data_IF_703593691749
#
_entry.id   IF_703593691749
#
_cell.length_a   1.000
_cell.length_b   1.000
_cell.length_c   1.000
_cell.angle_alpha   90.00
_cell.angle_beta   90.00
_cell.angle_gamma   90.00
#
_symmetry.space_group_name_H-M   'P 1'
#
loop_
_entity.id
_entity.type
_entity.pdbx_description
1 polymer ?
#
# COMPACT_ATOMS: atom_id res chain seq x y z
N UNK A 1 25.34 10.11 4.87
CA UNK A 1 25.43 11.38 5.67
C UNK A 1 24.75 11.23 7.26
N UNK A 2 23.69 10.53 7.29
CA UNK A 2 22.87 9.66 8.65
C UNK A 2 24.39 9.23 9.37
N UNK A 3 25.12 8.03 9.19
CA UNK A 3 26.64 7.96 9.31
C UNK A 3 27.13 9.19 10.27
N UNK A 4 27.54 10.04 9.76
CA UNK A 4 28.48 11.52 10.31
C UNK A 4 27.51 12.26 10.86
N UNK A 5 25.78 12.12 10.61
CA UNK A 5 25.54 12.67 11.75
C UNK A 5 25.45 12.06 13.16
N UNK A 6 24.99 10.81 13.53
CA UNK A 6 25.34 10.21 14.72
C UNK A 6 26.53 9.78 14.93
N UNK A 7 27.75 10.03 14.00
CA UNK A 7 28.95 10.23 15.01
C UNK A 7 28.87 11.70 15.99
N UNK A 8 28.54 12.48 15.54
CA UNK A 8 28.17 13.99 15.60
C UNK A 8 27.54 14.14 17.21
N UNK A 9 26.88 13.12 17.96
CA UNK A 9 25.69 12.81 19.04
C UNK A 9 24.99 13.16 18.44
N UNK A 10 24.34 13.75 17.46
CA UNK A 10 22.90 14.23 16.95
C UNK A 10 21.98 13.09 16.69
N UNK A 11 21.03 12.77 17.68
CA UNK A 11 20.15 11.70 17.26
C UNK A 11 18.38 12.62 16.75
N UNK A 12 18.38 13.57 16.56
CA UNK A 12 17.55 13.84 15.81
C UNK A 12 17.68 15.39 15.04
N UNK A 13 17.28 15.40 14.11
CA UNK A 13 17.20 16.41 13.03
C UNK A 13 16.06 16.58 12.46
N UNK A 14 15.89 18.11 12.52
CA UNK A 14 14.98 19.26 11.62
C UNK A 14 15.03 19.88 10.58
N UNK A 15 14.56 20.12 9.47
CA UNK A 15 15.14 20.67 8.09
C UNK A 15 13.96 21.56 7.38
N UNK A 16 14.13 22.96 7.62
CA UNK A 16 13.42 24.07 7.19
C UNK A 16 13.51 24.79 6.00
N UNK A 17 12.16 24.46 4.98
CA UNK A 17 12.43 24.68 3.59
C UNK A 17 12.73 26.29 3.61
N UNK A 18 14.21 26.42 1.99
CA UNK A 18 13.41 27.19 1.16
C UNK A 18 12.61 26.77 0.10
N UNK A 19 12.22 27.25 -0.60
CA UNK A 19 11.43 27.30 -1.92
C UNK A 19 12.01 27.36 -3.10
N UNK A 20 12.84 25.89 -3.33
CA UNK A 20 13.36 26.04 -4.54
C UNK A 20 12.48 25.03 -5.31
N UNK A 21 12.01 24.81 -6.81
CA UNK A 21 11.68 23.61 -7.50
C UNK A 21 12.30 22.56 -6.88
N UNK A 22 11.67 21.36 -6.03
CA UNK A 22 12.21 20.70 -5.13
C UNK A 22 11.60 19.45 -6.83
N UNK A 23 12.54 18.83 -7.29
CA UNK A 23 12.24 17.55 -7.43
C UNK A 23 11.73 16.26 -6.96
N UNK A 24 10.38 16.24 -6.85
CA UNK A 24 9.41 15.08 -5.79
C UNK A 24 9.92 13.99 -6.94
N UNK A 25 10.46 12.70 -5.71
CA UNK A 25 10.56 11.33 -6.48
C UNK A 25 9.20 11.09 -6.30
N UNK A 26 8.20 11.15 -6.76
CA UNK A 26 7.25 10.11 -6.70
C UNK A 26 7.73 8.70 -7.68
N UNK A 27 6.98 7.42 -7.02
CA UNK A 27 6.83 6.20 -7.44
C UNK A 27 6.12 6.17 -8.80
N UNK A 28 5.37 7.14 -9.08
CA UNK A 28 4.34 7.60 -10.20
C UNK A 28 4.28 9.03 -10.18
N UNK A 29 4.08 9.56 -11.68
CA UNK A 29 3.78 10.85 -12.32
C UNK A 29 2.34 10.88 -11.73
N UNK A 30 2.22 12.27 -11.06
CA UNK A 30 1.16 12.49 -10.47
C UNK A 30 -0.33 12.53 -11.80
N UNK A 31 0.02 12.87 -12.72
CA UNK A 31 -1.19 12.50 -14.54
C UNK A 31 -1.09 11.31 -14.87
N UNK A 32 0.03 10.05 -14.51
CA UNK A 32 -0.17 8.68 -14.49
C UNK A 32 -1.16 8.22 -13.49
N UNK A 33 -1.17 8.53 -12.23
CA UNK A 33 -1.26 8.21 -10.87
C UNK A 33 -3.88 8.33 -11.02
N UNK A 34 -3.46 9.68 -11.81
CA UNK A 34 -5.31 10.11 -11.63
C UNK A 34 -5.95 9.16 -12.99
N UNK A 35 -4.55 9.20 -14.20
CA UNK A 35 -5.12 7.92 -15.31
C UNK A 35 -6.00 6.86 -14.85
N UNK A 36 -5.00 6.08 -13.88
CA UNK A 36 -5.44 4.73 -13.28
C UNK A 36 -6.24 4.46 -12.39
N UNK A 37 -6.37 5.85 -11.45
CA UNK A 37 -7.02 5.90 -10.40
C UNK A 37 -8.59 6.02 -11.18
N UNK A 38 -8.70 6.91 -12.29
CA UNK A 38 -10.14 7.25 -13.06
C UNK A 38 -10.17 5.86 -13.70
N UNK A 39 -9.63 5.02 -14.81
CA UNK A 39 -9.59 3.80 -15.25
C UNK A 39 -9.86 2.69 -14.07
N UNK A 40 -9.58 2.41 -13.24
CA UNK A 40 -9.49 1.17 -12.14
C UNK A 40 -11.23 1.88 -11.73
N UNK A 41 -11.36 2.86 -11.28
CA UNK A 41 -12.77 3.77 -10.42
C UNK A 41 -13.79 2.98 -12.08
N UNK A 42 -13.96 3.44 -13.11
CA UNK A 42 -14.70 3.16 -13.80
C UNK A 42 -15.04 1.95 -13.85
N UNK A 43 -14.09 1.03 -13.76
CA UNK A 43 -14.08 -0.68 -14.06
C UNK A 43 -14.76 -1.07 -13.39
N UNK A 44 -14.55 -0.89 -11.91
CA UNK A 44 -15.00 -1.26 -10.27
C UNK A 44 -16.16 -0.92 -10.33
N UNK A 45 -16.48 0.65 -11.02
CA UNK A 45 -18.22 1.13 -10.60
C UNK A 45 -18.81 0.04 -11.40
N UNK A 46 -18.57 0.30 -13.08
CA UNK A 46 -19.51 -0.74 -14.07
C UNK A 46 -19.85 -1.94 -13.68
N UNK A 47 -18.60 -2.81 -12.88
CA UNK A 47 -18.80 -3.99 -12.75
C UNK A 47 -20.18 -4.57 -11.79
N UNK A 48 -19.98 -3.64 -10.51
CA UNK A 48 -21.30 -3.29 -9.57
C UNK A 48 -22.92 -3.57 -10.48
N UNK A 49 -22.76 -2.76 -11.09
CA UNK A 49 -24.20 -2.91 -12.17
C UNK A 49 -24.60 -3.59 -13.02
N UNK A 50 -23.12 -4.37 -13.77
CA UNK A 50 -23.46 -5.34 -14.86
C UNK A 50 -22.38 -6.53 -14.75
N UNK A 51 -22.33 -7.27 -14.59
CA UNK A 51 -21.62 -8.31 -14.02
C UNK A 51 -20.86 -8.32 -15.67
N UNK A 52 -19.64 -7.70 -15.91
CA UNK A 52 -19.48 -7.19 -17.20
C UNK A 52 -17.67 -7.95 -17.26
N UNK A 53 -17.59 -8.41 -18.36
CA UNK A 53 -16.13 -8.67 -18.69
C UNK A 53 -15.58 -7.33 -18.78
N UNK A 54 -15.73 -5.95 -18.14
CA UNK A 54 -15.04 -4.78 -18.21
C UNK A 54 -13.67 -4.86 -16.98
N UNK A 55 -14.03 -6.12 -15.80
CA UNK A 55 -12.84 -5.98 -15.19
C UNK A 55 -11.57 -6.89 -15.81
N UNK A 56 -11.71 -7.57 -17.06
CA UNK A 56 -10.28 -7.85 -17.60
C UNK A 56 -9.67 -7.01 -17.70
N UNK A 57 -10.05 -5.15 -17.83
CA UNK A 57 -9.24 -4.70 -18.00
C UNK A 57 -8.38 -4.14 -17.06
N UNK A 58 -8.95 -4.65 -16.01
CA UNK A 58 -7.82 -4.23 -14.37
C UNK A 58 -6.43 -4.96 -15.23
N UNK A 59 -6.47 -6.36 -15.61
CA UNK A 59 -5.11 -7.25 -15.95
C UNK A 59 -4.01 -6.13 -16.85
N UNK A 60 -4.58 -5.44 -18.14
CA UNK A 60 -4.20 -4.59 -18.62
C UNK A 60 -3.51 -3.44 -18.03
N UNK A 61 -4.58 -3.18 -17.00
CA UNK A 61 -4.29 -1.66 -16.20
C UNK A 61 -2.99 -2.09 -15.01
N UNK A 62 -2.70 -2.95 -14.74
CA UNK A 62 -1.74 -3.76 -13.59
C UNK A 62 -0.42 -3.91 -14.53
N UNK A 63 -0.79 -4.64 -16.45
CA UNK A 63 0.58 -4.38 -16.70
C UNK A 63 0.79 -3.02 -17.18
N UNK A 64 0.65 -1.80 -17.28
CA UNK A 64 0.49 -1.28 -17.65
C UNK A 64 1.63 -0.11 -16.37
N UNK A 65 0.76 -0.09 -15.02
CA UNK A 65 1.32 -0.20 -13.92
C UNK A 65 2.75 -0.44 -13.80
N UNK A 66 2.73 -1.94 -14.26
CA UNK A 66 4.20 -2.47 -14.12
C UNK A 66 5.22 -2.11 -15.03
N UNK A 67 4.95 -1.74 -16.17
CA UNK A 67 5.56 -0.95 -16.88
C UNK A 67 5.99 0.66 -16.69
N UNK A 68 5.29 1.35 -16.14
CA UNK A 68 5.61 2.93 -15.69
C UNK A 68 6.74 2.13 -14.58
N UNK A 69 6.65 1.46 -13.32
CA UNK A 69 6.88 1.58 -12.55
C UNK A 69 8.70 1.07 -12.92
N UNK A 70 8.59 -0.54 -13.65
CA UNK A 70 9.86 -0.51 -14.54
C UNK A 70 10.76 0.42 -15.38
N UNK A 71 10.04 1.29 -15.91
CA UNK A 71 10.54 2.34 -16.48
C UNK A 71 10.95 3.52 -16.01
N UNK A 72 10.77 3.53 -14.35
CA UNK A 72 11.04 4.39 -13.39
C UNK A 72 12.18 3.49 -12.92
N UNK A 73 12.15 2.54 -12.88
CA UNK A 73 13.51 2.07 -12.44
C UNK A 73 14.82 1.73 -13.37
N UNK A 74 15.19 2.51 -13.96
CA UNK A 74 16.06 2.66 -13.89
C UNK A 74 16.97 3.27 -12.85
N UNK A 75 16.40 3.36 -11.91
CA UNK A 75 16.11 4.48 -10.81
C UNK A 75 15.87 3.01 -9.19
N UNK A 76 16.00 1.98 -9.46
CA UNK A 76 16.36 1.01 -8.16
C UNK A 76 17.17 1.15 -7.41
N UNK A 77 17.60 2.48 -6.95
CA UNK A 77 18.41 2.69 -5.71
C UNK A 77 17.83 3.76 -5.15
N UNK A 78 16.28 4.85 -5.91
CA UNK A 78 16.07 5.53 -5.42
C UNK A 78 14.93 5.67 -4.47
N UNK A 79 15.02 6.43 -3.10
CA UNK A 79 14.16 6.52 -2.15
C UNK A 79 12.84 7.63 -2.83
N UNK A 80 11.72 7.12 -2.51
CA UNK A 80 10.37 7.34 -3.31
C UNK A 80 9.77 8.64 -2.14
N UNK A 81 9.22 9.65 -2.48
CA UNK A 81 8.37 10.70 -1.51
C UNK A 81 6.95 9.84 -1.71
N UNK A 82 6.54 9.70 -0.95
CA UNK A 82 5.03 9.23 -0.48
C UNK A 82 4.32 10.29 0.13
N UNK A 83 3.26 11.03 -0.31
CA UNK A 83 2.26 11.70 -0.43
C UNK A 83 1.66 11.53 0.50
N UNK A 84 0.55 12.36 1.89
CA UNK A 84 -0.66 12.77 2.24
C UNK A 84 -1.94 12.18 0.87
N UNK A 85 -2.49 11.72 0.96
CA UNK A 85 -3.45 10.79 0.11
C UNK A 85 -5.04 11.46 0.61
N UNK A 86 -5.80 10.86 -0.20
CA UNK A 86 -7.18 11.08 0.32
C UNK A 86 -7.96 9.44 0.90
N UNK A 87 -8.84 9.75 1.44
CA UNK A 87 -9.08 8.20 1.57
C UNK A 87 -9.90 7.77 0.27
N UNK A 88 -9.48 7.87 -0.67
CA UNK A 88 -10.08 7.17 -1.86
C UNK A 88 -9.80 5.47 -2.48
N UNK A 89 -10.84 4.68 -1.88
CA UNK A 89 -9.99 3.26 -2.51
C UNK A 89 -9.61 3.03 -3.74
N UNK A 90 -9.82 3.56 -4.82
CA UNK A 90 -9.27 3.75 -6.13
C UNK A 90 -8.19 4.12 -6.34
N UNK A 91 -8.02 4.93 -5.51
CA UNK A 91 -6.40 6.08 -5.24
C UNK A 91 -5.45 4.91 -4.17
N UNK A 92 -6.13 4.40 -3.17
CA UNK A 92 -5.58 3.20 -2.71
C UNK A 92 -4.99 2.14 -3.20
N UNK A 93 -5.62 1.33 -3.90
CA UNK A 93 -5.80 0.06 -4.93
C UNK A 93 -4.77 0.86 -5.80
N UNK A 94 -4.55 2.03 -6.38
CA UNK A 94 -3.12 1.95 -7.40
C UNK A 94 -2.00 2.17 -6.56
N UNK A 95 -2.08 2.76 -5.31
CA UNK A 95 -0.85 2.91 -4.65
C UNK A 95 -0.49 1.98 -4.29
N UNK A 96 -0.91 0.63 -3.37
CA UNK A 96 -0.41 -0.65 -2.80
C UNK A 96 0.00 -1.30 -4.42
N UNK A 97 -0.68 -1.36 -5.53
CA UNK A 97 -0.21 -1.86 -6.88
C UNK A 97 0.89 -1.48 -6.86
N UNK A 98 1.55 0.08 -7.07
CA UNK A 98 2.82 0.29 -7.52
C UNK A 98 3.37 0.10 -6.01
N UNK A 99 3.27 0.21 -5.34
CA UNK A 99 4.43 -0.36 -3.74
C UNK A 99 4.61 -1.96 -3.86
N UNK A 100 3.69 -2.41 -3.87
CA UNK A 100 3.62 -3.65 -4.07
C UNK A 100 4.61 -4.41 -5.41
N UNK A 101 4.43 -4.04 -7.08
CA UNK A 101 4.78 -4.08 -8.02
C UNK A 101 6.70 -4.09 -7.51
N UNK A 102 6.98 -2.82 -6.99
CA UNK A 102 8.29 -2.73 -7.10
C UNK A 102 8.85 -3.28 -5.73
N UNK A 103 8.44 -3.91 -4.38
CA UNK A 103 8.80 -4.75 -3.32
C UNK A 103 8.78 -5.91 -4.30
N UNK A 104 7.66 -6.34 -5.21
CA UNK A 104 7.55 -8.23 -5.67
C UNK A 104 8.95 -7.99 -6.52
N UNK A 105 9.43 -6.59 -7.50
CA UNK A 105 11.08 -6.87 -8.05
C UNK A 105 11.95 -6.60 -7.65
N UNK A 106 12.24 -6.17 -6.30
CA UNK A 106 13.14 -5.90 -5.63
C UNK A 106 13.68 -7.25 -4.86
N UNK A 107 12.40 -7.94 -4.75
CA UNK A 107 12.63 -8.89 -4.20
C UNK A 107 12.77 -10.43 -4.96
N UNK A 108 13.01 -9.93 -6.63
CA UNK A 108 13.15 -10.74 -8.07
C UNK A 108 12.11 -11.55 -8.02
N UNK A 109 10.60 -11.73 -7.62
CA UNK A 109 9.98 -12.51 -7.83
C UNK A 109 9.94 -12.36 -9.47
N UNK A 110 9.52 -13.37 -9.99
CA UNK A 110 8.96 -13.68 -11.54
C UNK A 110 7.85 -12.69 -12.09
N UNK A 111 8.02 -12.12 -13.43
CA UNK A 111 7.24 -11.48 -13.83
C UNK A 111 5.79 -12.12 -13.98
N UNK A 112 5.45 -13.48 -13.99
CA UNK A 112 4.05 -13.64 -13.96
C UNK A 112 3.50 -13.34 -12.31
N UNK A 113 4.08 -13.93 -11.40
CA UNK A 113 3.78 -13.46 -10.37
C UNK A 113 3.80 -12.21 -9.84
N UNK A 114 4.30 -11.01 -10.27
CA UNK A 114 4.48 -9.69 -9.97
C UNK A 114 3.16 -9.11 -10.74
N UNK A 115 2.88 -9.88 -11.74
CA UNK A 115 1.37 -9.61 -12.69
C UNK A 115 0.17 -9.96 -11.65
N UNK A 116 0.01 -11.18 -11.12
CA UNK A 116 -0.72 -11.17 -9.98
C UNK A 116 -0.87 -10.34 -9.07
N UNK A 117 0.36 -10.26 -8.30
CA UNK A 117 0.43 -9.66 -7.06
C UNK A 117 -0.13 -8.00 -7.62
N UNK A 118 0.07 -7.30 -8.55
CA UNK A 118 0.04 -6.52 -9.25
C UNK A 118 -2.01 -6.59 -9.19
N UNK A 119 -2.15 -7.54 -10.37
CA UNK A 119 -3.90 -7.76 -9.79
C UNK A 119 -4.41 -7.51 -9.07
N UNK A 120 -3.72 -8.40 -8.29
CA UNK A 120 -4.99 -8.32 -7.03
C UNK A 120 -4.69 -7.33 -6.18
N UNK A 121 -3.54 -6.74 -5.90
CA UNK A 121 -3.72 -5.39 -5.40
C UNK A 121 -4.81 -4.04 -5.85
N UNK A 122 -5.35 -4.13 -7.34
CA UNK A 122 -5.96 -3.54 -7.73
C UNK A 122 -7.36 -4.20 -7.34
N UNK A 123 -7.49 -5.18 -6.78
CA UNK A 123 -8.97 -5.75 -7.05
C UNK A 123 -9.02 -5.80 -5.11
N UNK A 124 -8.26 -6.02 -3.94
CA UNK A 124 -8.07 -6.13 -2.87
C UNK A 124 -9.20 -6.08 -2.12
N UNK A 125 -9.70 -4.62 -2.49
CA UNK A 125 -10.59 -3.75 -1.30
C UNK A 125 -12.08 -3.85 -1.79
N UNK A 126 -12.13 -4.31 -2.83
CA UNK A 126 -13.32 -4.74 -3.59
C UNK A 126 -14.35 -4.54 -3.08
N UNK A 127 -14.28 -5.81 -1.96
CA UNK A 127 -15.08 -5.70 -1.34
C UNK A 127 -15.97 -4.86 0.03
N UNK A 128 -15.12 -3.72 -0.01
CA UNK A 128 -15.39 -2.32 1.15
C UNK A 128 -16.64 -1.56 0.54
N UNK A 129 -16.95 -2.34 -0.81
CA UNK A 129 -18.02 -1.82 -1.69
C UNK A 129 -19.23 -2.06 -1.26
N UNK A 130 -19.43 -3.24 -0.37
CA UNK A 130 -20.72 -4.09 0.37
C UNK A 130 -20.54 -3.64 1.53
N UNK A 131 -20.14 -2.52 2.22
CA UNK A 131 -20.15 -2.12 3.71
C UNK A 131 -20.97 -1.05 3.72
N UNK A 132 -21.98 -1.31 4.58
CA UNK A 132 -22.59 -0.29 5.17
C UNK A 132 -22.66 0.33 6.50
N UNK A 133 -20.77 0.67 6.71
CA UNK A 133 -20.50 1.43 7.94
C UNK A 133 -19.43 2.77 7.47
N UNK A 134 -19.21 2.94 8.48
CA UNK A 134 -18.49 4.13 8.32
C UNK A 134 -16.85 3.84 8.76
N UNK A 135 -15.50 3.60 7.69
CA UNK A 135 -14.60 3.34 8.15
C UNK A 135 -13.55 3.99 7.35
N UNK A 136 -13.43 5.18 6.95
CA UNK A 136 -12.92 6.17 6.97
C UNK A 136 -12.47 7.23 7.74
N UNK A 137 -10.58 7.58 7.40
CA UNK A 137 -10.42 8.23 8.81
C UNK A 137 -10.58 7.82 10.06
N UNK A 138 -10.65 6.06 10.40
CA UNK A 138 -11.46 5.65 11.38
C UNK A 138 -10.67 4.66 11.85
N UNK A 139 -9.96 4.20 13.14
CA UNK A 139 -9.43 3.28 13.37
C UNK A 139 -10.72 2.20 14.12
N UNK A 140 -10.33 1.11 13.03
CA UNK A 140 -11.18 -0.48 13.66
C UNK A 140 -11.34 -0.44 15.34
N UNK A 141 -10.55 -0.57 15.97
CA UNK A 141 -10.38 0.08 17.64
C UNK A 141 -11.47 0.91 18.32
N UNK A 142 -11.70 1.84 17.24
CA UNK A 142 -12.72 3.21 17.74
C UNK A 142 -14.41 2.65 17.04
N UNK A 143 -14.18 1.75 16.25
CA UNK A 143 -16.05 0.90 16.25
C UNK A 143 -16.63 0.31 16.73
N UNK A 144 -18.16 -0.11 16.81
CA UNK A 144 -18.32 -1.02 17.64
C UNK A 144 -17.66 -2.41 17.54
N UNK A 145 -17.64 -3.41 18.22
CA UNK A 145 -17.97 -4.70 18.22
C UNK A 145 -18.49 -5.06 16.79
N UNK A 146 -19.48 -4.52 16.32
CA UNK A 146 -20.65 -4.88 15.53
C UNK A 146 -20.24 -4.43 13.68
N UNK A 147 -19.15 -3.01 13.96
CA UNK A 147 -18.69 -2.37 13.08
C UNK A 147 -17.79 -2.65 12.90
N UNK A 148 -16.74 -3.12 13.73
CA UNK A 148 -15.70 -3.64 13.30
C UNK A 148 -15.46 -5.15 12.81
N UNK A 149 -16.90 -6.14 13.52
CA UNK A 149 -16.61 -7.54 12.89
C UNK A 149 -17.60 -6.87 11.25
N UNK A 150 -18.03 -6.22 11.26
CA UNK A 150 -18.59 -5.84 9.72
C UNK A 150 -17.32 -5.60 8.57
N UNK A 151 -16.04 -4.70 9.01
CA UNK A 151 -15.22 -4.51 8.51
C UNK A 151 -14.50 -5.41 8.06
N UNK A 152 -14.12 -6.56 8.99
CA UNK A 152 -13.25 -7.55 8.84
C UNK A 152 -13.59 -8.84 7.87
N UNK A 153 -15.22 -8.50 6.98
CA UNK A 153 -15.86 -9.21 6.49
C UNK A 153 -15.23 -8.89 5.04
N UNK A 154 -14.85 -7.52 4.18
CA UNK A 154 -14.19 -6.88 3.32
C UNK A 154 -13.24 -7.76 2.50
N UNK A 155 -12.73 -8.97 2.74
CA UNK A 155 -12.21 -9.73 2.26
C UNK A 155 -12.54 -10.68 1.85
N UNK A 156 -13.37 -11.09 2.59
CA UNK A 156 -14.57 -12.28 2.14
C UNK A 156 -15.24 -11.81 1.30
N UNK A 157 -16.30 -10.98 1.34
CA UNK A 157 -17.08 -9.68 0.09
C UNK A 157 -16.49 -9.48 -1.12
N UNK A 158 -15.49 -9.32 -1.14
CA UNK A 158 -14.19 -9.67 -1.98
C UNK A 158 -13.86 -10.83 -2.83
N UNK A 159 -13.76 -11.55 -1.83
CA UNK A 159 -13.86 -12.56 -2.75
C UNK A 159 -14.76 -13.32 -3.41
N UNK A 160 -15.70 -13.37 -2.49
CA UNK A 160 -17.34 -13.83 -3.36
C UNK A 160 -17.60 -12.99 -4.17
N UNK A 161 -17.46 -11.69 -4.61
CA UNK A 161 -17.57 -11.63 -5.72
C UNK A 161 -16.71 -11.80 -7.15
N UNK A 162 -15.66 -11.97 -6.93
CA UNK A 162 -14.68 -12.87 -7.70
C UNK A 162 -14.36 -13.51 -8.04
N UNK A 163 -14.79 -14.50 -6.76
CA UNK A 163 -14.40 -16.56 -6.83
C UNK A 163 -14.95 -17.45 -8.28
N UNK A 164 -15.87 -16.74 -9.23
CA UNK A 164 -16.77 -17.36 -10.25
C UNK A 164 -15.91 -16.61 -11.53
N UNK A 165 -14.83 -15.81 -11.37
CA UNK A 165 -14.42 -15.30 -12.39
C UNK A 165 -13.11 -15.84 -13.37
N UNK A 166 -13.21 -16.61 -13.97
CA UNK A 166 -12.32 -17.56 -14.97
C UNK A 166 -10.97 -16.84 -15.18
N UNK A 167 -10.79 -16.03 -15.63
CA UNK A 167 -9.58 -15.08 -15.76
C UNK A 167 -9.45 -14.27 -14.56
N UNK A 168 -9.25 -14.74 -13.77
CA UNK A 168 -8.72 -14.37 -12.63
C UNK A 168 -7.77 -15.31 -11.43
N UNK A 169 -6.34 -15.47 -11.72
CA UNK A 169 -5.92 -16.21 -11.16
C UNK A 169 -5.97 -16.71 -9.96
N UNK A 170 -5.78 -17.95 -9.10
CA UNK A 170 -5.93 -18.74 -8.29
C UNK A 170 -5.36 -17.70 -7.09
N UNK A 171 -3.87 -16.91 -7.15
CA UNK A 171 -3.11 -16.32 -6.52
C UNK A 171 -3.95 -14.82 -6.50
N UNK A 172 -4.70 -14.35 -6.73
CA UNK A 172 -5.09 -12.98 -7.10
C UNK A 172 -6.24 -13.26 -6.28
N UNK A 173 -7.15 -14.03 -6.33
CA UNK A 173 -8.31 -14.70 -5.26
C UNK A 173 -7.78 -14.44 -3.83
N UNK A 174 -6.38 -15.38 -3.79
CA UNK A 174 -5.77 -15.59 -2.32
C UNK A 174 -5.58 -13.94 -2.19
N UNK A 175 -4.92 -13.20 -2.76
CA UNK A 175 -4.44 -11.79 -2.28
C UNK A 175 -5.71 -11.42 -1.67
N UNK A 176 -6.90 -10.86 -2.35
CA UNK A 176 -8.19 -10.53 -2.12
C UNK A 176 -8.68 -11.02 -0.96
N UNK A 177 -8.42 -12.33 -0.64
CA UNK A 177 -9.01 -12.99 0.62
C UNK A 177 -7.86 -12.92 1.79
N UNK A 178 -6.80 -12.97 1.91
CA UNK A 178 -5.91 -12.70 2.45
C UNK A 178 -4.79 -11.48 2.91
N UNK A 179 -5.11 -10.56 2.07
CA UNK A 179 -4.48 -8.91 2.25
C UNK A 179 -4.31 -8.95 3.84
N UNK A 180 -4.86 -8.91 4.70
CA UNK A 180 -5.09 -8.80 6.16
C UNK A 180 -4.41 -9.63 7.03
N UNK A 181 -4.12 -10.78 6.63
CA UNK A 181 -3.56 -12.14 7.27
C UNK A 181 -2.26 -11.38 8.27
N UNK A 182 -1.55 -11.93 9.04
CA UNK A 182 -0.19 -11.62 9.63
C UNK A 182 -0.11 -12.87 10.15
N UNK A 183 1.55 -13.19 10.09
CA UNK A 183 2.34 -14.38 10.64
C UNK A 183 2.11 -14.35 12.01
N UNK A 184 1.61 -13.71 12.77
CA UNK A 184 1.32 -13.74 14.30
C UNK A 184 -0.47 -14.24 14.70
N UNK A 185 -0.90 -14.45 13.56
CA UNK A 185 -2.56 -14.81 13.27
C UNK A 185 -2.95 -13.93 13.84
N UNK A 186 -3.02 -12.52 14.19
CA UNK A 186 -3.78 -11.83 14.99
C UNK A 186 -3.94 -11.14 13.26
N UNK A 187 -4.12 -11.35 12.32
CA UNK A 187 -4.86 -11.01 11.14
C UNK A 187 -6.17 -11.64 11.16
N UNK A 188 -6.83 -11.26 9.89
CA UNK A 188 -8.17 -11.67 9.49
C UNK A 188 -8.39 -12.15 8.45
N UNK A 189 -8.99 -12.71 7.65
CA UNK A 189 -10.83 -13.15 7.65
C UNK A 189 -10.18 -14.84 8.57
N UNK A 190 -9.36 -15.65 7.99
CA UNK A 190 -9.20 -17.23 8.16
C UNK A 190 -8.24 -17.37 9.34
N UNK A 191 -7.13 -16.44 9.63
CA UNK A 191 -6.00 -17.15 10.35
C UNK A 191 -5.35 -18.36 9.94
N UNK A 192 -4.86 -18.05 8.59
CA UNK A 192 -3.69 -19.46 8.29
C UNK A 192 -2.53 -20.12 9.06
N UNK A 193 -2.30 -21.42 9.05
CA UNK A 193 -1.08 -21.73 9.66
C UNK A 193 0.41 -20.82 9.71
N UNK A 194 -0.01 -20.47 7.76
CA UNK A 194 1.33 -20.04 7.02
C UNK A 194 0.69 -18.68 6.38
N UNK A 195 1.30 -17.66 6.02
CA UNK A 195 0.99 -16.72 4.62
C UNK A 195 2.28 -16.60 3.77
N UNK A 196 1.49 -16.76 2.13
CA UNK A 196 1.77 -16.66 1.26
C UNK A 196 2.98 -15.66 1.60
N UNK A 197 4.01 -15.67 0.74
CA UNK A 197 4.75 -14.19 0.62
C UNK A 197 4.86 -13.43 -0.43
N UNK A 198 3.84 -13.60 -1.25
CA UNK A 198 2.94 -12.23 -2.40
C UNK A 198 1.78 -11.78 -1.37
N UNK A 199 1.33 -12.78 -0.74
CA UNK A 199 0.43 -11.89 -0.06
C UNK A 199 0.76 -11.04 0.99
N UNK A 200 2.17 -11.30 1.38
CA UNK A 200 3.15 -10.90 2.63
C UNK A 200 3.30 -9.46 1.98
N UNK A 201 3.85 -9.06 1.11
CA UNK A 201 4.16 -8.44 0.19
C UNK A 201 2.88 -7.63 -0.12
N UNK A 202 1.81 -7.83 -0.26
CA UNK A 202 0.52 -6.90 -0.52
C UNK A 202 0.20 -6.48 0.86
N UNK A 203 0.37 -7.24 2.17
CA UNK A 203 -0.03 -6.62 3.15
C UNK A 203 0.62 -5.70 4.34
N UNK A 204 2.18 -5.79 3.66
CA UNK A 204 3.02 -4.37 4.12
C UNK A 204 2.21 -3.04 3.62
N UNK A 205 2.45 -3.62 2.14
CA UNK A 205 2.14 -2.20 1.17
C UNK A 205 1.15 -1.36 1.83
N UNK A 206 -0.27 -2.25 1.60
CA UNK A 206 -1.47 -2.49 1.93
C UNK A 206 -1.52 -1.61 4.02
N UNK A 207 -1.05 -2.47 4.61
CA UNK A 207 -1.54 -1.44 5.94
C UNK A 207 -0.18 -0.11 5.81
N UNK A 208 0.65 0.00 5.30
CA UNK A 208 1.35 1.43 5.04
C UNK A 208 0.26 2.38 5.00
N UNK A 209 0.32 2.28 3.17
CA UNK A 209 -0.81 3.22 2.69
C UNK A 209 -2.36 2.98 3.39
N UNK A 210 -2.77 2.20 3.96
CA UNK A 210 -4.23 2.46 4.83
C UNK A 210 -3.57 3.94 6.14
N UNK A 211 -2.39 3.21 6.30
CA UNK A 211 -2.71 4.69 7.62
C UNK A 211 -2.12 5.75 7.07
N UNK A 212 -1.57 6.07 5.78
CA UNK A 212 -1.38 7.39 5.26
C UNK A 212 -2.98 7.88 4.62
N UNK A 213 -3.55 7.68 3.78
CA UNK A 213 -5.29 7.56 3.46
C UNK A 213 -6.61 7.70 4.16
N UNK A 214 -6.21 6.74 5.77
CA UNK A 214 -6.97 6.80 6.47
C UNK A 214 -7.92 5.83 5.99
N UNK A 215 -7.95 4.62 5.40
CA UNK A 215 -8.79 3.47 5.25
C UNK A 215 -8.64 2.58 6.44
N UNK A 216 -9.85 2.53 7.40
CA UNK A 216 -9.26 1.37 8.30
C UNK A 216 -8.56 1.81 9.85
N UNK A 217 -8.38 2.70 9.08
CA UNK A 217 -7.10 3.69 10.29
C UNK A 217 -7.19 5.08 10.52
N UNK A 218 -7.00 5.86 11.60
CA UNK A 218 -6.97 7.36 11.46
C UNK A 218 -5.58 7.70 10.68
N UNK A 219 -6.29 8.66 9.81
CA UNK A 219 -4.81 9.18 9.24
C UNK A 219 -3.71 9.52 9.87
N UNK A 220 -2.23 8.86 9.63
CA UNK A 220 -1.16 9.07 10.15
C UNK A 220 0.04 9.62 9.36
N UNK A 221 0.88 10.33 10.24
CA UNK A 221 1.80 10.50 8.93
C UNK A 221 2.90 9.58 8.17
N UNK A 222 3.65 9.80 7.30
CA UNK A 222 4.26 8.42 6.47
C UNK A 222 5.79 7.81 7.88
N UNK A 223 5.96 8.99 8.10
CA UNK A 223 6.83 8.36 9.51
C UNK A 223 6.31 7.13 10.40
N UNK A 224 5.19 7.69 11.41
CA UNK A 224 4.46 6.90 11.45
C UNK A 224 4.46 5.76 11.41
N UNK A 225 3.46 5.39 10.02
CA UNK A 225 3.47 4.11 9.09
C UNK A 225 4.60 3.53 9.02
N UNK A 226 5.58 3.86 8.80
CA UNK A 226 7.01 3.93 9.13
C UNK A 226 7.63 2.88 10.37
N UNK A 227 7.37 3.51 11.60
CA UNK A 227 7.49 3.16 12.63
C UNK A 227 6.61 1.76 13.23
N UNK A 228 5.46 1.91 12.42
CA UNK A 228 4.44 0.85 13.06
C UNK A 228 5.09 -0.70 11.94
N UNK A 229 5.63 -0.73 11.05
CA UNK A 229 6.10 -1.20 10.06
C UNK A 229 7.28 -2.06 10.72
N UNK A 230 7.89 -1.33 11.39
CA UNK A 230 9.38 -1.15 12.07
C UNK A 230 9.09 -2.09 13.07
N UNK A 231 7.93 -1.98 14.28
CA UNK A 231 7.46 -2.28 15.24
C UNK A 231 6.81 -3.59 15.26
N UNK A 232 6.62 -4.17 14.37
CA UNK A 232 5.87 -5.73 13.38
C UNK A 232 6.86 -6.53 13.10
N UNK A 233 8.05 -5.85 12.48
CA UNK A 233 8.96 -6.56 11.81
C UNK A 233 9.18 -7.75 12.40
N UNK A 234 9.37 -9.17 11.20
CA UNK A 234 9.40 -10.45 12.48
C UNK A 234 8.40 -10.93 13.11
N UNK A 235 7.45 -10.10 13.39
CA UNK A 235 6.13 -10.22 14.13
C UNK A 235 4.80 -10.73 13.66
N UNK A 236 4.51 -9.39 13.04
CA UNK A 236 2.93 -9.60 12.19
C UNK A 236 3.51 -9.45 10.80
N UNK A 237 4.55 -8.87 9.99
CA UNK A 237 5.10 -9.18 9.08
C UNK A 237 6.52 -9.70 8.87
N UNK A 238 6.87 -10.09 7.69
CA UNK A 238 8.00 -10.54 6.88
C UNK A 238 8.86 -9.78 7.41
N UNK A 239 10.19 -9.82 7.99
CA UNK A 239 11.11 -9.57 8.27
C UNK A 239 11.92 -8.83 6.52
N UNK A 240 11.70 -10.42 6.11
CA UNK A 240 12.58 -9.78 4.21
C UNK A 240 12.05 -8.33 4.01
N UNK A 241 10.52 -8.80 4.09
CA UNK A 241 9.42 -8.25 2.72
C UNK A 241 9.68 -6.30 3.27
N UNK A 242 9.92 -6.49 5.14
CA UNK A 242 9.98 -5.13 5.87
C UNK A 242 10.52 -4.15 5.38
N UNK A 243 12.46 -4.63 5.38
CA UNK A 243 13.28 -4.33 5.20
C UNK A 243 13.34 -3.93 3.23
N UNK A 244 13.24 -4.54 2.91
CA UNK A 244 13.14 -4.19 1.26
C UNK A 244 12.36 -2.82 0.99
N UNK A 245 11.22 -3.27 1.45
CA UNK A 245 9.93 -2.08 1.50
C UNK A 245 10.51 -0.59 1.82
N UNK A 246 11.16 -0.53 3.33
CA UNK A 246 11.90 0.23 3.68
C UNK A 246 13.14 0.97 3.43
N UNK A 247 13.52 0.27 2.03
CA UNK A 247 15.06 1.00 1.63
C UNK A 247 14.57 1.60 0.48
N UNK A 248 13.27 1.70 0.03
CA UNK A 248 12.81 2.77 -0.89
C UNK A 248 11.82 3.80 -0.58
N UNK A 249 11.06 3.73 0.69
CA UNK A 249 10.22 4.57 1.11
C UNK A 249 11.17 5.64 2.08
N UNK A 250 11.04 7.06 1.48
CA UNK A 250 11.51 8.11 2.43
C UNK A 250 10.67 8.33 3.73
N UNK A 251 11.12 8.02 5.23
CA UNK A 251 10.85 8.14 6.13
C UNK A 251 10.49 9.74 6.46
N UNK A 252 11.21 10.50 6.02
CA UNK A 252 10.43 12.05 5.93
C UNK A 252 10.87 12.58 4.19
N UNK A 253 9.32 12.80 3.70
CA UNK A 253 9.44 13.14 1.99
C UNK A 253 10.14 14.12 1.82
N UNK A 254 11.02 14.89 0.76
CA UNK A 254 11.33 16.07 0.73
C UNK A 254 10.61 16.94 0.77
N UNK A 255 11.46 18.22 1.56
CA UNK A 255 10.17 18.73 1.96
C UNK A 255 9.81 19.06 3.52
N UNK A 256 10.10 17.40 4.42
CA UNK A 256 9.55 17.58 6.11
C UNK A 256 10.03 18.60 6.82
N UNK A 257 9.57 19.25 7.18
CA UNK A 257 10.43 20.16 8.64
C UNK A 257 10.35 19.40 9.65
N UNK A 258 11.78 19.25 10.25
CA UNK A 258 11.93 18.66 11.21
C UNK A 258 12.86 19.85 12.33
N UNK A 259 12.75 19.12 13.47
CA UNK A 259 13.65 20.04 14.92
C UNK A 259 14.89 18.75 15.09
N UNK A 260 15.61 19.77 14.94
CA UNK A 260 16.79 18.57 15.88
C UNK A 260 16.28 19.24 17.69
N UNK A 261 17.20 17.77 17.96
CA UNK A 261 17.46 17.86 19.53
C UNK A 261 18.02 19.16 20.02
N UNK A 262 19.23 19.85 19.17
CA UNK A 262 19.98 20.81 20.06
C UNK A 262 18.65 22.82 19.21
N UNK A 263 17.42 22.20 18.89
CA UNK A 263 16.42 23.17 18.82
C UNK A 263 16.66 24.05 17.35
N UNK A 264 17.66 23.53 16.82
CA UNK A 264 17.53 24.29 15.53
C UNK A 264 16.41 23.44 14.41
N UNK A 265 16.11 24.28 13.18
CA UNK A 265 15.06 24.02 12.45
C UNK A 265 15.86 23.40 11.20
N UNK A 266 15.55 22.45 10.46
CA UNK A 266 15.98 22.00 9.48
C UNK A 266 15.32 21.43 8.29
N UNK A 267 15.22 21.38 6.92
CA UNK A 267 14.35 21.12 5.67
C UNK A 267 15.00 20.31 5.02
#
# INVERSE_FOLDING_TARGET
>A
YIAKINSLGITEVYIEEKLEEKNEVLLLKTSLENEFHDKVKHIMERHLYSKNKELMKLSETADHIIMSVLEENRIVEKIYDIKERSSDIYEHSVNVCSLATLTALRMKIDKSTVHDIAAGCLLHDIGLRYLPINYVNRNVHEMTETEAAEYRKHPVYGYVALKDEDWISGLVKQIVLYHHERKDRNGFPIRPAEVRKEIGIVSVCDVFDEMICGIGYRREKVYQAVEYLKAYRGVSFDSDIVDIFLEFVAVYPVGSKVLLNNGKKGT
#
